data_IF_716369814712
#
_entry.id   IF_716369814712
#
_cell.length_a   1.000
_cell.length_b   1.000
_cell.length_c   1.000
_cell.angle_alpha   90.00
_cell.angle_beta   90.00
_cell.angle_gamma   90.00
#
_symmetry.space_group_name_H-M   'P 1'
#
loop_
_entity.id
_entity.type
_entity.pdbx_description
1 polymer ?
#
# COMPACT_ATOMS: atom_id res chain seq x y z
N UNK A 1 21.54 13.30 -28.41
CA UNK A 1 21.60 12.42 -29.61
C UNK A 1 20.01 11.47 -29.72
N UNK A 2 19.52 11.64 -29.98
CA UNK A 2 18.60 10.33 -29.90
C UNK A 2 19.05 9.38 -31.34
N UNK A 3 19.27 8.29 -31.15
CA UNK A 3 19.74 7.30 -32.30
C UNK A 3 18.38 6.79 -32.25
N UNK A 4 18.07 7.13 -33.28
CA UNK A 4 16.81 6.64 -34.04
C UNK A 4 17.05 4.63 -34.40
N UNK A 5 16.29 3.94 -33.80
CA UNK A 5 16.14 2.39 -34.36
C UNK A 5 16.14 2.17 -35.46
N UNK A 6 17.02 1.40 -35.70
CA UNK A 6 17.58 0.70 -36.92
C UNK A 6 16.37 0.58 -37.55
N UNK A 7 16.18 0.24 -39.10
CA UNK A 7 14.92 -0.08 -39.59
C UNK A 7 14.77 -1.67 -39.37
N UNK A 8 15.95 -2.54 -39.28
CA UNK A 8 15.76 -3.80 -38.34
C UNK A 8 15.34 -3.83 -36.97
N UNK A 9 15.51 -3.16 -35.80
CA UNK A 9 15.29 -2.76 -34.81
C UNK A 9 13.36 -2.40 -34.84
N UNK A 10 13.28 -1.45 -35.15
CA UNK A 10 11.85 -1.12 -36.02
C UNK A 10 10.71 -2.35 -36.34
N UNK A 11 11.09 -3.62 -36.94
CA UNK A 11 10.24 -4.74 -37.12
C UNK A 11 10.45 -5.60 -35.68
N UNK A 12 11.23 -5.49 -35.17
CA UNK A 12 11.06 -6.51 -33.61
C UNK A 12 10.32 -5.90 -32.63
N UNK A 13 9.80 -4.72 -32.87
CA UNK A 13 8.35 -4.04 -31.76
C UNK A 13 7.32 -4.61 -31.70
N UNK A 14 6.75 -5.34 -32.48
CA UNK A 14 5.58 -5.88 -33.30
C UNK A 14 4.26 -5.59 -31.97
N UNK A 15 4.63 -6.97 -31.17
CA UNK A 15 3.76 -6.40 -29.90
C UNK A 15 4.06 -5.20 -28.61
N UNK A 16 4.79 -4.56 -29.17
CA UNK A 16 4.81 -4.02 -28.15
C UNK A 16 3.51 -2.38 -28.58
N UNK A 17 3.47 -2.24 -27.23
CA UNK A 17 2.23 -0.89 -27.17
C UNK A 17 3.02 0.26 -26.60
N UNK A 18 3.32 1.29 -27.78
CA UNK A 18 3.83 2.42 -27.08
C UNK A 18 3.12 3.07 -26.12
N UNK A 19 4.21 3.95 -24.84
CA UNK A 19 3.62 3.85 -23.54
C UNK A 19 2.85 5.46 -23.77
N UNK A 20 2.74 6.52 -24.77
CA UNK A 20 1.60 7.65 -24.86
C UNK A 20 0.51 7.33 -25.12
N UNK A 21 0.11 5.73 -26.15
CA UNK A 21 -1.13 5.75 -26.36
C UNK A 21 -1.96 5.42 -25.05
N UNK A 22 -1.62 4.25 -24.12
CA UNK A 22 -2.03 4.09 -22.97
C UNK A 22 -2.50 5.32 -22.31
N UNK A 23 -1.44 6.28 -22.10
CA UNK A 23 -1.53 7.15 -21.63
C UNK A 23 -2.69 8.40 -22.01
N UNK A 24 -2.63 8.43 -23.35
CA UNK A 24 -3.76 9.29 -23.53
C UNK A 24 -4.98 8.86 -23.74
N UNK A 25 -5.02 7.26 -23.83
CA UNK A 25 -6.33 6.93 -23.85
C UNK A 25 -6.91 6.69 -22.46
N UNK A 26 -6.24 6.46 -21.22
CA UNK A 26 -6.35 6.42 -20.13
C UNK A 26 -6.68 7.95 -19.27
N UNK A 27 -6.19 8.88 -20.04
CA UNK A 27 -6.64 10.49 -20.00
C UNK A 27 -8.63 10.37 -20.01
N UNK A 28 -8.58 10.19 -21.90
CA UNK A 28 -9.72 10.71 -22.29
C UNK A 28 -10.96 9.82 -21.25
N UNK A 29 -10.07 7.91 -21.12
CA UNK A 29 -11.69 7.42 -20.42
C UNK A 29 -11.86 7.84 -18.88
N UNK A 30 -10.59 8.42 -18.50
CA UNK A 30 -10.79 9.22 -16.82
C UNK A 30 -11.63 10.68 -17.19
N UNK A 31 -11.37 11.42 -18.26
CA UNK A 31 -12.37 12.58 -17.94
C UNK A 31 -14.05 12.31 -18.68
N UNK A 32 -13.68 10.98 -19.32
CA UNK A 32 -14.99 10.33 -20.12
C UNK A 32 -16.22 9.90 -18.12
N UNK A 33 -15.13 9.11 -17.91
CA UNK A 33 -15.88 8.73 -16.38
C UNK A 33 -16.48 9.77 -15.45
N UNK A 34 -15.64 10.95 -15.33
CA UNK A 34 -16.40 12.36 -14.92
C UNK A 34 -17.50 12.73 -15.48
N UNK A 35 -17.50 12.90 -16.66
CA UNK A 35 -18.58 12.74 -17.60
C UNK A 35 -19.76 12.04 -17.59
N UNK A 36 -20.02 11.21 -17.36
CA UNK A 36 -21.15 9.56 -17.52
C UNK A 36 -21.38 9.47 -16.09
N UNK A 37 -20.48 9.52 -15.19
CA UNK A 37 -21.06 9.29 -13.78
C UNK A 37 -21.90 10.60 -13.20
N UNK A 38 -23.23 10.19 -13.16
CA UNK A 38 -23.71 11.67 -12.16
C UNK A 38 -22.99 11.68 -10.98
N UNK A 39 -22.91 12.99 -10.34
CA UNK A 39 -22.15 13.18 -9.16
C UNK A 39 -23.24 13.31 -8.11
N UNK A 40 -24.79 12.82 -8.17
CA UNK A 40 -26.00 12.34 -7.48
C UNK A 40 -25.62 11.15 -7.03
N UNK A 41 -25.26 10.09 -7.82
CA UNK A 41 -24.97 8.98 -7.49
C UNK A 41 -24.26 8.07 -6.41
N UNK A 42 -24.29 7.45 -5.30
CA UNK A 42 -23.50 7.13 -4.30
C UNK A 42 -21.78 6.67 -5.00
N UNK A 43 -21.86 5.85 -6.25
CA UNK A 43 -20.67 6.08 -7.17
C UNK A 43 -19.78 7.39 -7.48
N UNK A 44 -20.84 8.56 -7.47
CA UNK A 44 -20.22 9.41 -8.20
C UNK A 44 -19.30 10.21 -6.89
N UNK A 45 -20.33 10.10 -5.58
CA UNK A 45 -19.88 10.86 -4.23
C UNK A 45 -18.42 9.88 -4.39
N UNK A 46 -18.26 8.80 -4.02
CA UNK A 46 -17.22 7.17 -3.62
C UNK A 46 -16.13 7.84 -5.04
N UNK A 47 -16.56 8.51 -6.21
CA UNK A 47 -15.15 8.04 -7.40
C UNK A 47 -14.33 9.54 -7.34
N UNK A 48 -15.22 10.54 -7.11
CA UNK A 48 -15.15 12.31 -7.11
C UNK A 48 -15.14 13.14 -6.13
N UNK A 49 -15.11 13.01 -5.16
CA UNK A 49 -15.63 13.51 -3.74
C UNK A 49 -14.66 13.40 -2.82
N UNK A 50 -13.92 12.36 -2.60
CA UNK A 50 -13.20 11.69 -1.57
C UNK A 50 -11.82 12.43 -1.45
N UNK A 51 -11.77 13.10 -2.04
CA UNK A 51 -9.92 13.76 -2.72
C UNK A 51 -9.00 13.56 -4.09
N UNK A 52 -7.79 14.15 -4.17
CA UNK A 52 -7.71 14.21 -5.76
C UNK A 52 -7.07 12.73 -5.79
N UNK A 53 -6.66 11.96 -4.68
CA UNK A 53 -6.06 10.53 -4.59
C UNK A 53 -6.51 9.72 -5.59
N UNK A 54 -7.90 10.24 -5.56
CA UNK A 54 -8.91 8.91 -6.23
C UNK A 54 -8.84 9.34 -7.81
N UNK A 55 -8.74 10.71 -8.11
CA UNK A 55 -8.82 10.88 -9.68
C UNK A 55 -7.02 10.11 -10.44
N UNK A 56 -5.96 10.24 -9.62
CA UNK A 56 -4.83 9.35 -9.52
C UNK A 56 -5.42 8.22 -9.72
N UNK A 57 -5.52 7.51 -9.16
CA UNK A 57 -6.19 6.10 -8.92
C UNK A 57 -6.57 5.30 -9.98
N UNK A 58 -7.96 6.37 -10.63
CA UNK A 58 -9.17 5.94 -11.95
C UNK A 58 -7.89 6.12 -13.10
N UNK A 59 -7.29 7.11 -12.65
CA UNK A 59 -6.31 7.34 -13.97
C UNK A 59 -5.45 6.20 -14.14
N UNK A 60 -4.71 5.47 -13.26
CA UNK A 60 -3.64 4.45 -13.24
C UNK A 60 -4.69 3.25 -13.71
N UNK A 61 -5.83 2.72 -13.21
CA UNK A 61 -6.61 1.88 -13.81
C UNK A 61 -6.73 2.09 -14.98
N UNK A 62 -6.85 3.22 -15.13
CA UNK A 62 -7.54 2.87 -16.91
C UNK A 62 -6.25 2.86 -17.61
N UNK A 63 -5.50 3.80 -17.61
CA UNK A 63 -4.11 3.46 -18.27
C UNK A 63 -3.77 1.89 -18.11
N UNK A 64 -3.43 1.33 -16.97
CA UNK A 64 -3.77 -0.20 -17.14
C UNK A 64 -4.27 -1.04 -17.87
N UNK A 65 -5.06 -0.76 -17.96
CA UNK A 65 -6.65 -1.53 -18.44
C UNK A 65 -6.81 -1.17 -20.10
N UNK A 66 -5.97 0.26 -20.64
CA UNK A 66 -5.87 0.53 -22.35
C UNK A 66 -4.97 -0.09 -22.25
N UNK A 67 -4.03 -0.27 -21.34
CA UNK A 67 -2.52 -1.12 -21.87
C UNK A 67 -2.39 -2.60 -22.44
N UNK A 68 -3.56 -3.12 -20.91
CA UNK A 68 -4.54 -4.76 -21.04
C UNK A 68 -4.83 -5.03 -22.39
N UNK A 69 -5.94 -4.20 -22.71
CA UNK A 69 -6.81 -4.16 -24.03
C UNK A 69 -6.12 -4.36 -25.27
N UNK A 70 -5.32 -3.33 -25.15
CA UNK A 70 -4.32 -3.12 -26.51
C UNK A 70 -3.53 -4.47 -26.77
N UNK A 71 -2.88 -4.75 -25.86
CA UNK A 71 -2.21 -6.18 -25.85
C UNK A 71 -2.72 -7.61 -26.06
N UNK A 72 -4.19 -7.39 -25.45
CA UNK A 72 -5.12 -8.59 -25.57
C UNK A 72 -5.50 -8.34 -27.47
N UNK A 73 -5.95 -7.16 -27.52
CA UNK A 73 -6.28 -7.40 -29.08
C UNK A 73 -5.21 -7.65 -29.74
N UNK A 74 -4.20 -7.30 -29.51
CA UNK A 74 -3.28 -7.77 -30.87
C UNK A 74 -2.93 -8.52 -30.54
N UNK A 75 -2.46 -9.60 -29.14
CA UNK A 75 -1.92 -10.70 -29.27
C UNK A 75 -3.06 -12.07 -29.47
N UNK A 76 -4.68 -11.79 -29.50
CA UNK A 76 -5.45 -12.59 -30.14
C UNK A 76 -5.54 -12.00 -31.79
N UNK A 77 -5.05 -11.64 -32.22
CA UNK A 77 -5.02 -11.52 -33.77
C UNK A 77 -3.80 -12.12 -34.33
N UNK A 78 -2.69 -12.16 -33.21
CA UNK A 78 -1.17 -12.57 -33.36
C UNK A 78 -1.66 -14.73 -33.04
N UNK A 79 -2.18 -14.76 -32.45
CA UNK A 79 -2.48 -16.50 -32.13
C UNK A 79 -3.51 -16.56 -33.17
N UNK A 80 -4.32 -16.36 -33.52
CA UNK A 80 -4.83 -16.85 -34.62
C UNK A 80 -4.31 -16.61 -35.87
N UNK A 81 -3.22 -15.90 -36.55
CA UNK A 81 -2.45 -16.21 -37.32
C UNK A 81 -1.39 -17.18 -37.07
N UNK A 82 -1.03 -17.26 -36.02
CA UNK A 82 -0.20 -18.33 -35.40
C UNK A 82 -0.49 -19.82 -35.34
N UNK A 83 -1.87 -19.76 -35.69
CA UNK A 83 -2.53 -21.21 -35.50
C UNK A 83 -2.77 -21.64 -37.13
N UNK A 84 -2.27 -20.95 -38.02
CA UNK A 84 -2.16 -21.40 -39.16
C UNK A 84 -1.05 -22.13 -39.44
N UNK A 85 -1.32 -23.36 -40.25
CA UNK A 85 -0.20 -24.09 -41.17
C UNK A 85 0.72 -22.89 -42.07
N UNK A 86 1.72 -22.78 -41.37
CA UNK A 86 2.58 -21.96 -42.14
C UNK A 86 3.34 -23.15 -43.44
N UNK A 87 3.82 -23.76 -42.91
CA UNK A 87 5.06 -24.82 -43.12
C UNK A 87 3.99 -26.15 -43.95
N UNK A 88 4.12 -26.34 -44.70
CA UNK A 88 3.45 -27.20 -45.21
C UNK A 88 4.45 -28.98 -44.73
N UNK A 89 3.22 -29.87 -44.32
CA UNK A 89 4.20 -31.20 -43.30
C UNK A 89 4.46 -32.13 -44.26
N UNK A 90 4.49 -31.97 -45.70
CA UNK A 90 5.23 -32.82 -46.48
C UNK A 90 6.10 -33.12 -47.61
N UNK A 91 6.88 -32.09 -47.30
CA UNK A 91 7.87 -31.76 -48.28
C UNK A 91 9.54 -31.24 -47.23
N UNK A 92 10.72 -32.35 -47.05
CA UNK A 92 11.76 -31.74 -47.15
C UNK A 92 12.05 -30.26 -47.85
N UNK A 93 12.73 -29.36 -46.49
CA UNK A 93 12.90 -28.27 -47.65
C UNK A 93 14.52 -28.36 -47.88
N UNK A 94 14.26 -29.01 -49.08
CA UNK A 94 15.89 -29.53 -49.62
C UNK A 94 15.76 -28.51 -51.22
N UNK A 95 16.71 -27.96 -51.62
CA UNK A 95 17.74 -27.64 -51.32
C UNK A 95 17.69 -26.39 -50.47
N UNK A 96 19.01 -25.49 -49.83
CA UNK A 96 18.66 -24.51 -49.62
C UNK A 96 18.01 -23.11 -50.55
N UNK A 97 18.22 -23.29 -52.16
CA UNK A 97 18.12 -22.34 -53.17
C UNK A 97 16.92 -23.08 -53.72
N UNK A 98 16.31 -24.16 -53.32
CA UNK A 98 15.38 -24.87 -53.96
C UNK A 98 14.31 -23.82 -54.18
N UNK A 99 13.30 -23.88 -55.29
CA UNK A 99 12.28 -23.41 -55.89
C UNK A 99 11.09 -22.89 -54.46
N UNK A 100 11.14 -24.23 -53.52
CA UNK A 100 9.99 -24.26 -52.11
C UNK A 100 10.36 -23.87 -51.31
N UNK A 101 11.77 -23.67 -50.95
CA UNK A 101 12.06 -22.69 -50.34
C UNK A 101 11.94 -21.26 -50.40
N UNK A 102 12.41 -20.74 -51.56
CA UNK A 102 11.92 -19.68 -51.80
C UNK A 102 10.56 -18.85 -52.03
N UNK A 103 9.92 -19.92 -52.57
CA UNK A 103 8.27 -19.66 -52.49
C UNK A 103 8.01 -19.21 -50.55
N UNK A 104 7.73 -20.38 -49.84
CA UNK A 104 7.75 -20.24 -48.72
C UNK A 104 8.09 -18.68 -48.52
N UNK A 105 9.48 -18.96 -48.14
CA UNK A 105 9.95 -17.36 -47.77
C UNK A 105 9.03 -16.15 -48.68
N UNK A 106 8.80 -15.67 -49.48
CA UNK A 106 7.94 -14.97 -50.18
C UNK A 106 6.70 -15.36 -49.66
N UNK A 107 5.35 -16.40 -49.27
CA UNK A 107 4.53 -15.99 -48.30
C UNK A 107 4.95 -15.93 -47.27
N UNK A 108 5.44 -15.89 -46.40
CA UNK A 108 6.04 -15.54 -44.63
C UNK A 108 6.41 -13.92 -45.13
N UNK A 109 7.06 -13.25 -46.38
CA UNK A 109 7.59 -11.68 -46.55
C UNK A 109 6.01 -10.90 -46.67
N UNK A 110 5.06 -11.68 -47.09
CA UNK A 110 3.43 -11.02 -47.57
C UNK A 110 3.14 -10.91 -46.50
N UNK A 111 3.63 -11.51 -45.01
CA UNK A 111 2.71 -11.03 -44.18
C UNK A 111 3.19 -10.18 -42.61
N UNK A 112 2.82 -8.72 -42.49
CA UNK A 112 3.57 -7.95 -41.22
C UNK A 112 3.40 -8.82 -40.02
N UNK A 113 2.99 -10.28 -39.55
CA UNK A 113 2.36 -10.29 -38.25
C UNK A 113 4.03 -11.26 -37.49
N UNK A 114 3.87 -11.43 -36.43
CA UNK A 114 4.94 -11.69 -35.56
C UNK A 114 5.47 -13.59 -35.97
N UNK A 115 4.13 -13.86 -35.83
CA UNK A 115 4.84 -15.57 -35.98
C UNK A 115 5.51 -15.29 -37.42
N UNK A 116 4.93 -15.51 -38.86
CA UNK A 116 5.67 -15.26 -39.93
C UNK A 116 6.69 -14.39 -39.98
N UNK A 117 7.05 -13.40 -39.71
CA UNK A 117 8.20 -12.34 -38.97
C UNK A 117 9.59 -13.61 -38.94
N UNK A 118 9.00 -14.01 -37.72
CA UNK A 118 10.26 -14.71 -36.98
C UNK A 118 10.52 -15.93 -37.51
N UNK A 119 9.53 -16.97 -38.03
CA UNK A 119 9.87 -18.00 -39.41
C UNK A 119 10.71 -17.67 -40.53
N UNK A 120 10.42 -16.10 -41.31
CA UNK A 120 10.97 -15.91 -42.47
C UNK A 120 12.33 -15.70 -41.73
N UNK A 121 13.01 -15.15 -40.59
CA UNK A 121 14.36 -15.02 -40.09
C UNK A 121 14.88 -16.27 -40.11
N UNK A 122 14.36 -16.89 -39.58
CA UNK A 122 15.34 -18.44 -39.20
C UNK A 122 15.35 -19.15 -40.58
N UNK A 123 14.70 -18.88 -41.56
CA UNK A 123 14.29 -19.48 -43.35
C UNK A 123 15.59 -18.49 -43.98
N UNK A 124 15.68 -17.44 -43.35
CA UNK A 124 16.28 -16.14 -44.24
C UNK A 124 17.92 -16.38 -44.08
N UNK A 125 18.34 -16.91 -42.75
CA UNK A 125 19.44 -17.06 -42.35
C UNK A 125 20.07 -18.47 -42.70
N UNK A 126 19.10 -19.49 -42.93
CA UNK A 126 19.35 -20.68 -43.60
C UNK A 126 19.53 -20.55 -45.22
N UNK A 127 18.68 -19.39 -45.70
CA UNK A 127 18.90 -19.25 -47.09
C UNK A 127 20.45 -18.62 -47.42
N UNK A 128 20.81 -17.85 -46.31
CA UNK A 128 21.96 -16.83 -46.34
C UNK A 128 23.64 -18.10 -46.26
N UNK A 129 23.29 -18.98 -45.41
CA UNK A 129 24.53 -19.47 -44.79
C UNK A 129 24.51 -21.17 -45.54
N UNK A 130 23.26 -21.61 -45.50
CA UNK A 130 23.07 -23.07 -45.50
C UNK A 130 23.26 -23.80 -44.72
N UNK A 131 23.01 -23.37 -43.52
CA UNK A 131 23.10 -23.79 -42.49
C UNK A 131 22.34 -24.29 -41.22
N UNK A 132 21.84 -24.91 -40.69
CA UNK A 132 20.74 -25.66 -40.07
C UNK A 132 21.06 -25.19 -38.95
N UNK A 133 22.36 -25.49 -38.77
CA UNK A 133 22.77 -24.72 -36.75
C UNK A 133 22.64 -23.52 -36.99
N UNK A 134 23.40 -22.68 -38.20
CA UNK A 134 23.58 -21.46 -37.67
C UNK A 134 21.61 -20.79 -37.64
N UNK A 135 20.90 -21.07 -38.41
CA UNK A 135 19.74 -20.79 -38.55
C UNK A 135 19.07 -21.46 -37.06
N UNK A 136 19.30 -22.38 -36.34
CA UNK A 136 18.37 -23.15 -34.84
C UNK A 136 19.55 -22.03 -33.75
N UNK A 137 20.89 -21.18 -33.86
CA UNK A 137 21.30 -20.05 -32.95
C UNK A 137 20.68 -18.79 -33.15
N UNK A 138 20.17 -18.66 -34.21
CA UNK A 138 19.77 -17.38 -34.67
C UNK A 138 18.04 -17.16 -34.12
N UNK A 139 17.50 -18.92 -34.13
CA UNK A 139 16.64 -18.83 -34.29
C UNK A 139 16.23 -18.37 -32.21
N UNK A 140 17.62 -19.07 -31.39
CA UNK A 140 17.12 -19.34 -30.08
C UNK A 140 17.41 -17.88 -29.52
N UNK A 141 18.59 -17.00 -30.31
CA UNK A 141 18.98 -16.01 -29.98
C UNK A 141 17.10 -14.72 -30.48
N UNK A 142 16.56 -14.73 -31.21
CA UNK A 142 15.66 -14.42 -31.31
C UNK A 142 14.67 -14.60 -30.33
N UNK A 143 14.33 -15.83 -30.13
CA UNK A 143 13.39 -16.62 -29.17
C UNK A 143 13.83 -15.67 -27.30
N UNK A 144 15.23 -15.27 -27.01
CA UNK A 144 15.63 -14.61 -25.84
C UNK A 144 15.34 -13.52 -26.12
N UNK A 145 15.29 -12.80 -27.39
CA UNK A 145 15.32 -11.02 -27.18
C UNK A 145 14.01 -11.15 -27.27
N UNK A 146 12.70 -11.75 -27.63
CA UNK A 146 11.31 -11.42 -27.39
C UNK A 146 11.03 -11.60 -26.00
N UNK A 147 11.28 -12.83 -25.60
CA UNK A 147 11.10 -13.17 -24.08
C UNK A 147 11.67 -11.73 -23.30
N UNK A 148 12.92 -11.56 -23.15
CA UNK A 148 13.28 -10.04 -22.64
C UNK A 148 12.14 -8.88 -23.33
N UNK A 149 12.11 -8.17 -24.07
CA UNK A 149 11.73 -7.87 -25.09
C UNK A 149 9.87 -7.39 -24.17
N UNK A 150 9.31 -8.86 -24.03
CA UNK A 150 7.93 -9.00 -23.70
C UNK A 150 8.00 -8.63 -21.83
N UNK A 151 8.81 -9.34 -21.17
CA UNK A 151 9.29 -8.93 -19.90
C UNK A 151 9.11 -7.14 -19.25
N UNK A 152 10.30 -6.79 -20.31
CA UNK A 152 10.32 -5.13 -20.43
C UNK A 152 9.11 -3.90 -20.66
N UNK A 153 8.03 -4.34 -21.62
CA UNK A 153 6.74 -4.15 -22.17
C UNK A 153 5.72 -3.85 -20.77
N UNK A 154 5.82 -5.13 -19.93
CA UNK A 154 4.96 -5.31 -18.82
C UNK A 154 5.63 -4.49 -17.16
N UNK A 155 6.71 -4.02 -17.40
CA UNK A 155 7.30 -3.09 -16.52
C UNK A 155 6.53 -2.04 -16.18
N UNK A 156 5.95 -1.15 -17.07
CA UNK A 156 5.75 0.24 -16.61
C UNK A 156 3.85 -0.02 -16.16
N UNK A 157 3.13 -1.08 -16.72
CA UNK A 157 2.05 -1.01 -16.10
C UNK A 157 2.09 -1.83 -14.76
N UNK A 158 2.91 -3.06 -14.74
CA UNK A 158 3.29 -3.64 -13.33
C UNK A 158 3.35 -2.21 -12.15
N UNK A 159 4.49 -1.30 -12.32
CA UNK A 159 4.43 -0.48 -11.44
C UNK A 159 3.26 0.53 -11.36
N UNK A 160 2.64 1.10 -12.25
CA UNK A 160 1.54 1.21 -12.07
C UNK A 160 0.25 0.66 -10.87
N UNK A 161 0.08 -0.66 -11.61
CA UNK A 161 -0.64 -1.97 -10.41
C UNK A 161 -0.22 -1.61 -9.20
N UNK A 162 1.06 -1.18 -8.77
CA UNK A 162 1.14 -1.27 -7.37
C UNK A 162 1.51 0.06 -7.41
N UNK A 163 1.55 1.37 -7.45
CA UNK A 163 1.19 2.38 -7.71
C UNK A 163 0.07 2.51 -6.73
N UNK A 164 -1.38 2.20 -7.17
CA UNK A 164 -2.71 2.33 -7.51
C UNK A 164 -2.79 2.12 -5.32
N UNK A 165 -2.49 0.68 -4.68
CA UNK A 165 -3.01 0.73 -3.24
C UNK A 165 -1.98 1.78 -2.52
N UNK A 166 -0.93 2.17 -3.03
CA UNK A 166 0.31 3.23 -2.07
C UNK A 166 -0.71 4.70 -2.38
N UNK A 167 -1.26 4.96 -3.14
CA UNK A 167 -2.23 6.18 -3.54
C UNK A 167 -3.57 5.72 -2.89
N UNK A 168 -3.96 5.06 -2.88
CA UNK A 168 -5.11 4.49 -1.53
C UNK A 168 -4.73 4.80 0.13
N UNK A 169 -3.48 4.18 0.25
CA UNK A 169 -3.05 4.69 1.18
C UNK A 169 -2.61 6.02 1.92
N UNK A 170 -2.08 6.70 1.10
CA UNK A 170 -1.64 8.06 0.76
C UNK A 170 -3.40 8.60 1.36
N UNK A 171 -4.07 8.32 0.11
CA UNK A 171 -5.75 8.65 0.63
C UNK A 171 -5.94 8.83 2.09
N UNK A 172 -5.98 7.80 2.76
CA UNK A 172 -6.52 7.22 3.79
C UNK A 172 -5.67 7.98 4.97
N UNK A 173 -4.43 8.32 4.91
CA UNK A 173 -3.41 9.11 5.67
C UNK A 173 -3.94 10.65 5.38
N UNK A 174 -4.30 11.38 4.31
CA UNK A 174 -4.77 12.67 4.09
C UNK A 174 -5.93 12.51 4.75
N UNK A 175 -7.08 11.36 4.48
CA UNK A 175 -8.22 11.74 5.16
C UNK A 175 -8.53 11.72 6.74
N UNK A 176 -7.71 10.74 7.62
CA UNK A 176 -7.54 10.35 8.61
C UNK A 176 -7.12 11.58 9.48
N UNK A 177 -6.01 12.38 8.93
CA UNK A 177 -5.04 13.64 9.84
C UNK A 177 -6.32 14.78 9.00
N UNK A 178 -7.13 14.82 8.40
CA UNK A 178 -7.75 15.87 8.19
C UNK A 178 -8.77 15.93 9.32
N UNK A 179 -9.33 14.62 9.77
CA UNK A 179 -10.39 14.34 10.51
C UNK A 179 -9.91 14.46 11.97
N UNK A 180 -8.56 14.27 12.04
CA UNK A 180 -8.43 13.99 13.39
C UNK A 180 -7.76 16.12 13.74
N UNK A 181 -7.18 16.81 12.87
CA UNK A 181 -7.33 18.23 13.11
C UNK A 181 -8.50 18.78 13.02
N UNK A 182 -9.55 18.65 11.97
CA UNK A 182 -11.12 19.46 12.48
C UNK A 182 -11.40 19.21 13.98
N UNK A 183 -10.75 17.51 14.38
CA UNK A 183 -11.70 17.62 15.66
C UNK A 183 -10.76 18.29 16.62
N UNK A 184 -9.63 18.21 17.04
CA UNK A 184 -8.43 18.88 17.91
C UNK A 184 -8.99 20.95 17.96
N UNK A 185 -9.75 21.09 16.63
CA UNK A 185 -9.72 22.40 16.44
C UNK A 185 -11.42 22.76 17.00
N UNK A 186 -12.26 21.78 16.95
CA UNK A 186 -13.56 21.81 18.23
C UNK A 186 -13.19 21.94 19.55
N UNK A 187 -12.38 21.03 19.51
CA UNK A 187 -11.88 20.76 21.29
C UNK A 187 -11.24 22.49 21.71
N UNK A 188 -10.74 22.94 21.06
CA UNK A 188 -10.41 24.36 21.59
C UNK A 188 -11.06 25.05 21.44
N UNK A 189 -12.25 25.21 20.82
CA UNK A 189 -13.82 26.40 20.33
C UNK A 189 -14.90 25.84 21.04
N UNK A 190 -14.76 24.30 21.32
CA UNK A 190 -16.12 23.94 22.26
C UNK A 190 -16.11 24.97 23.36
N UNK A 191 -17.60 25.41 23.48
CA UNK A 191 -18.45 26.32 24.59
C UNK A 191 -19.48 25.04 25.14
N UNK A 192 -19.83 24.87 24.34
CA UNK A 192 -21.20 23.97 24.07
C UNK A 192 -21.63 22.73 24.05
N UNK A 193 -22.26 21.36 24.28
CA UNK A 193 -22.91 20.55 23.90
C UNK A 193 -22.66 20.20 21.98
N UNK A 194 -23.67 20.59 21.54
CA UNK A 194 -23.89 20.77 20.41
C UNK A 194 -22.66 20.91 19.61
N UNK A 195 -22.14 21.74 19.42
CA UNK A 195 -20.60 21.99 18.88
C UNK A 195 -19.55 20.65 18.92
N UNK A 196 -19.68 19.96 20.28
CA UNK A 196 -18.68 18.85 20.23
C UNK A 196 -19.90 17.67 19.31
N UNK A 197 -20.82 17.28 19.14
CA UNK A 197 -21.91 16.32 18.66
C UNK A 197 -21.66 16.54 17.35
N UNK A 198 -20.97 18.21 16.59
CA UNK A 198 -21.31 18.24 15.50
C UNK A 198 -19.75 18.28 15.37
N UNK A 199 -18.42 18.08 15.83
CA UNK A 199 -17.00 17.57 15.58
C UNK A 199 -17.27 16.29 15.46
N UNK A 200 -18.05 15.38 16.31
CA UNK A 200 -17.70 14.20 16.48
C UNK A 200 -18.10 13.29 14.55
N UNK A 201 -19.03 14.05 14.56
CA UNK A 201 -20.31 13.74 12.98
C UNK A 201 -19.35 13.88 12.32
N UNK A 202 -18.60 15.04 12.20
CA UNK A 202 -17.79 15.79 11.22
C UNK A 202 -16.39 14.16 11.30
N UNK A 203 -15.81 13.96 12.31
CA UNK A 203 -14.66 12.89 12.29
C UNK A 203 -15.46 11.98 11.58
N UNK A 204 -16.17 11.44 12.18
CA UNK A 204 -17.13 10.23 12.09
C UNK A 204 -16.89 9.91 10.17
N UNK A 205 -17.55 11.28 9.41
CA UNK A 205 -17.36 11.28 7.83
C UNK A 205 -15.99 11.08 7.48
N UNK A 206 -14.86 12.25 8.19
CA UNK A 206 -13.76 12.02 7.29
C UNK A 206 -12.97 10.83 7.52
N UNK A 207 -13.48 9.80 8.76
CA UNK A 207 -12.75 8.27 8.62
C UNK A 207 -13.62 7.70 7.65
N UNK A 208 -14.89 8.00 7.47
CA UNK A 208 -15.77 6.94 6.38
C UNK A 208 -15.02 7.40 4.92
N UNK A 209 -14.89 8.92 4.48
CA UNK A 209 -14.19 9.12 3.54
C UNK A 209 -12.80 8.36 3.53
N UNK A 210 -12.30 8.50 4.16
CA UNK A 210 -10.72 7.69 4.09
C UNK A 210 -10.84 6.20 4.09
N UNK A 211 -11.46 5.18 4.66
CA UNK A 211 -11.79 4.07 4.38
C UNK A 211 -12.11 4.24 2.92
N UNK A 212 -13.69 4.67 2.54
CA UNK A 212 -13.84 4.66 0.96
C UNK A 212 -12.68 4.52 -0.08
N UNK A 213 -11.62 5.33 0.32
CA UNK A 213 -10.79 5.78 -0.55
C UNK A 213 -9.63 4.33 -0.80
N UNK A 214 -9.59 3.81 0.18
CA UNK A 214 -8.47 2.58 0.31
C UNK A 214 -9.37 1.63 -0.08
N UNK A 215 -10.87 1.48 0.36
CA UNK A 215 -11.50 0.25 -0.40
C UNK A 215 -11.58 0.25 -1.81
N UNK A 216 -11.80 1.55 -2.52
CA UNK A 216 -11.54 1.99 -3.63
C UNK A 216 -10.11 1.59 -4.75
N UNK A 217 -9.53 1.79 -4.19
CA UNK A 217 -7.75 2.10 -4.73
C UNK A 217 -7.97 0.10 -4.54
N UNK A 218 -8.02 -0.72 -3.25
CA UNK A 218 -7.99 -1.80 -3.35
C UNK A 218 -8.22 -2.77 -4.59
N UNK A 219 -9.42 -2.39 -4.83
CA UNK A 219 -10.71 -2.73 -5.97
C UNK A 219 -10.12 -2.88 -7.26
N UNK A 220 -10.06 -1.65 -7.14
CA UNK A 220 -9.79 -1.60 -9.06
C UNK A 220 -8.27 -2.07 -9.17
N UNK A 221 -7.80 -1.84 -8.54
CA UNK A 221 -6.25 -2.58 -8.27
C UNK A 221 -6.03 -3.93 -8.15
N UNK A 222 -7.14 -4.91 -8.09
CA UNK A 222 -6.96 -6.37 -7.99
C UNK A 222 -8.40 -6.29 -9.39
N UNK A 223 -8.97 -5.32 -10.09
CA UNK A 223 -9.58 -5.68 -10.90
C UNK A 223 -8.88 -5.28 -12.44
N UNK A 224 -7.79 -4.36 -12.49
CA UNK A 224 -7.04 -4.75 -13.05
C UNK A 224 -5.08 -5.59 -13.25
N UNK A 225 -5.14 -5.80 -12.22
CA UNK A 225 -3.91 -6.73 -11.75
C UNK A 225 -4.14 -8.05 -12.64
N UNK A 226 -5.77 -8.64 -12.30
CA UNK A 226 -5.86 -9.89 -12.98
C UNK A 226 -6.10 -10.05 -14.07
N UNK A 227 -6.49 -9.11 -15.20
CA UNK A 227 -6.34 -9.11 -16.47
C UNK A 227 -4.92 -9.15 -17.03
N UNK A 228 -3.99 -7.93 -16.63
CA UNK A 228 -3.19 -7.90 -16.99
C UNK A 228 -1.98 -8.80 -16.91
N UNK A 229 -2.02 -9.69 -15.67
CA UNK A 229 -1.48 -11.04 -15.26
C UNK A 229 -2.26 -12.19 -16.33
N UNK A 230 -3.22 -12.36 -16.41
CA UNK A 230 -3.66 -13.12 -17.90
C UNK A 230 -3.13 -12.64 -18.75
N UNK A 231 -2.69 -11.83 -19.48
CA UNK A 231 -2.61 -11.17 -20.73
C UNK A 231 -0.88 -11.25 -20.92
N UNK A 232 -0.45 -11.40 -19.73
CA UNK A 232 1.05 -11.30 -19.85
C UNK A 232 1.40 -13.26 -20.11
N UNK A 233 0.75 -13.71 -19.35
CA UNK A 233 0.54 -15.26 -19.58
C UNK A 233 0.67 -15.53 -21.36
N UNK A 234 -0.64 -15.08 -21.47
CA UNK A 234 -1.31 -15.91 -22.90
C UNK A 234 0.15 -15.10 -23.97
N UNK A 235 0.70 -14.08 -23.45
CA UNK A 235 1.99 -13.76 -24.62
C UNK A 235 3.12 -14.54 -24.31
N UNK A 236 3.42 -14.86 -22.95
CA UNK A 236 4.24 -16.45 -22.97
C UNK A 236 3.88 -17.28 -23.61
N UNK A 237 3.16 -18.02 -23.38
CA UNK A 237 2.22 -18.77 -23.90
C UNK A 237 2.60 -19.04 -25.89
N UNK A 238 1.91 -17.89 -26.45
CA UNK A 238 2.06 -17.07 -27.47
C UNK A 238 3.77 -17.36 -28.41
N UNK A 239 4.73 -17.00 -27.50
CA UNK A 239 6.27 -16.96 -27.79
C UNK A 239 6.40 -18.17 -27.85
N UNK A 240 6.52 -18.99 -26.70
CA UNK A 240 6.73 -20.43 -26.51
C UNK A 240 5.80 -21.19 -27.59
N UNK A 241 4.76 -21.04 -28.09
CA UNK A 241 4.23 -22.21 -29.10
C UNK A 241 4.89 -21.80 -30.39
N UNK A 242 5.37 -20.46 -30.42
CA UNK A 242 6.15 -20.29 -32.02
C UNK A 242 7.47 -20.52 -31.77
N UNK A 243 8.05 -20.51 -30.64
CA UNK A 243 9.48 -21.48 -30.54
C UNK A 243 9.52 -22.82 -30.84
N UNK A 244 8.53 -23.82 -29.97
CA UNK A 244 8.35 -24.93 -30.32
C UNK A 244 8.01 -25.15 -31.78
N UNK A 245 7.00 -23.98 -32.62
CA UNK A 245 6.80 -24.68 -34.12
C UNK A 245 7.95 -24.17 -35.14
N UNK A 246 8.70 -23.44 -34.34
CA UNK A 246 9.79 -22.77 -35.32
C UNK A 246 10.90 -24.33 -35.04
N UNK A 247 11.14 -25.39 -34.10
CA UNK A 247 11.63 -25.87 -33.85
C UNK A 247 11.77 -27.39 -34.61
N UNK A 248 10.19 -27.79 -34.03
CA UNK A 248 9.70 -29.08 -34.78
C UNK A 248 9.17 -28.74 -36.23
N UNK A 249 8.78 -27.73 -36.52
CA UNK A 249 8.21 -27.75 -38.01
C UNK A 249 9.19 -27.27 -38.80
N UNK A 250 9.90 -25.81 -38.66
CA UNK A 250 10.55 -25.51 -39.54
C UNK A 250 12.08 -26.42 -40.01
N UNK A 251 12.50 -25.45 -38.57
CA UNK A 251 14.38 -26.56 -38.04
C UNK A 251 14.55 -27.50 -38.19
N UNK A 252 13.50 -28.38 -38.07
CA UNK A 252 13.88 -29.42 -38.38
C UNK A 252 13.67 -30.63 -39.87
N UNK A 253 13.04 -29.42 -40.78
CA UNK A 253 13.27 -29.97 -41.82
C UNK A 253 14.47 -29.62 -42.72
N UNK A 254 14.83 -28.61 -42.04
CA UNK A 254 16.56 -27.72 -42.53
C UNK A 254 17.38 -29.22 -42.83
N UNK A 255 18.26 -29.07 -43.94
CA UNK A 255 18.78 -29.88 -44.56
C UNK A 255 20.46 -29.55 -43.68
N UNK A 256 21.23 -30.59 -43.50
CA UNK A 256 22.79 -30.28 -42.83
C UNK A 256 23.69 -30.22 -43.93
N UNK A 257 24.92 -29.68 -44.44
CA UNK A 257 25.25 -29.76 -45.72
C UNK A 257 26.35 -31.30 -45.34
N UNK A 258 26.42 -32.61 -45.76
CA UNK A 258 27.03 -33.46 -45.63
C UNK A 258 28.38 -33.43 -46.14
N UNK A 259 29.34 -33.51 -45.65
CA UNK A 259 30.92 -32.88 -45.93
C UNK A 259 31.14 -34.26 -46.98
N UNK A 260 30.09 -35.20 -47.19
CA UNK A 260 30.70 -36.35 -47.96
C UNK A 260 30.79 -36.50 -49.39
N UNK A 261 30.72 -35.13 -50.26
CA UNK A 261 31.16 -34.63 -51.64
C UNK A 261 32.50 -34.32 -52.27
N UNK A 262 33.46 -33.88 -51.27
CA UNK A 262 34.81 -33.78 -51.47
C UNK A 262 35.73 -34.93 -50.81
N UNK A 263 35.55 -35.79 -50.48
CA UNK A 263 36.57 -37.00 -49.96
C UNK A 263 36.38 -37.58 -51.46
N UNK A 264 35.57 -38.00 -51.94
CA UNK A 264 35.95 -38.77 -53.03
C UNK A 264 36.63 -39.04 -54.43
N UNK A 265 36.44 -37.36 -54.45
CA UNK A 265 37.16 -37.02 -55.89
C UNK A 265 38.54 -36.75 -55.67
N UNK A 266 38.81 -36.32 -54.34
CA UNK A 266 40.61 -36.36 -54.11
C UNK A 266 40.83 -38.33 -54.08
N UNK A 267 40.35 -38.86 -53.51
CA UNK A 267 40.88 -40.19 -53.39
C UNK A 267 41.12 -41.02 -54.52
N UNK A 268 39.86 -40.72 -55.52
CA UNK A 268 40.08 -41.27 -56.84
C UNK A 268 41.03 -40.60 -57.67
N UNK A 269 41.45 -39.46 -57.69
CA UNK A 269 42.73 -38.47 -58.49
C UNK A 269 44.15 -39.06 -57.39
N UNK A 270 44.32 -39.39 -56.57
CA UNK A 270 45.51 -39.53 -55.48
C UNK A 270 45.97 -41.31 -56.22
N UNK A 271 44.42 -41.76 -56.39
CA UNK A 271 45.02 -43.52 -56.30
C UNK A 271 45.68 -43.93 -57.97
N UNK A 272 45.12 -42.71 -58.72
CA UNK A 272 45.40 -43.00 -60.18
C UNK A 272 46.62 -42.66 -60.86
N UNK A 273 47.40 -41.25 -60.18
CA UNK A 273 48.56 -41.35 -60.12
C UNK A 273 49.65 -42.28 -59.78
N UNK A 274 49.27 -42.45 -58.63
CA UNK A 274 50.78 -43.41 -57.56
C UNK A 274 50.82 -45.00 -58.62
N UNK A 275 50.10 -45.58 -59.36
CA UNK A 275 50.30 -46.66 -59.64
C UNK A 275 50.83 -46.60 -61.39
N UNK A 276 51.30 -45.16 -62.08
CA UNK A 276 51.79 -44.77 -63.25
C UNK A 276 53.27 -45.54 -63.26
N UNK A 277 53.65 -45.22 -61.94
CA UNK A 277 55.62 -44.58 -62.44
C UNK A 277 56.60 -45.33 -60.72
N UNK A 278 55.71 -46.43 -60.49
CA UNK A 278 57.06 -47.07 -59.49
C UNK A 278 57.94 -47.77 -60.49
N UNK A 279 59.16 -47.65 -59.81
CA UNK A 279 60.57 -48.85 -59.91
C UNK A 279 60.20 -49.96 -58.81
N UNK A 280 61.21 -50.82 -59.35
CA UNK A 280 61.18 -52.20 -58.92
C UNK A 280 61.51 -52.16 -57.22
N UNK A 281 60.88 -52.61 -56.62
CA UNK A 281 60.84 -52.09 -54.84
C UNK A 281 62.47 -52.43 -54.04
N UNK A 282 63.25 -53.16 -55.01
CA UNK A 282 64.51 -53.13 -53.95
C UNK A 282 65.38 -52.09 -54.09
N UNK A 283 65.31 -51.10 -55.12
CA UNK A 283 66.19 -49.87 -55.20
C UNK A 283 65.70 -48.82 -54.29
N UNK A 284 64.48 -48.60 -54.15
CA UNK A 284 63.86 -47.61 -53.29
C UNK A 284 64.35 -47.84 -51.64
N UNK A 285 64.98 -48.96 -51.11
CA UNK A 285 65.13 -49.35 -49.69
C UNK A 285 66.27 -48.63 -49.09
N UNK A 286 67.30 -47.71 -50.00
CA UNK A 286 68.65 -47.31 -49.74
C UNK A 286 68.06 -45.60 -49.72
N UNK A 287 67.42 -44.92 -50.24
CA UNK A 287 67.00 -43.81 -50.83
C UNK A 287 65.98 -43.33 -49.56
N UNK A 288 64.94 -44.62 -49.74
CA UNK A 288 63.64 -44.08 -48.76
C UNK A 288 64.50 -43.88 -46.57
N UNK A 289 65.16 -44.94 -46.70
CA UNK A 289 65.67 -44.85 -45.50
C UNK A 289 66.47 -43.57 -45.37
N UNK A 290 67.39 -42.78 -45.78
CA UNK A 290 67.90 -41.61 -46.00
C UNK A 290 67.00 -40.50 -45.64
N UNK A 291 66.13 -40.90 -46.77
CA UNK A 291 64.90 -39.80 -46.60
C UNK A 291 63.89 -39.97 -45.00
N UNK A 292 63.88 -41.18 -44.40
CA UNK A 292 63.09 -41.27 -43.47
C UNK A 292 63.87 -40.80 -42.32
N UNK A 293 64.96 -41.05 -42.24
CA UNK A 293 66.05 -40.46 -41.10
C UNK A 293 65.85 -39.02 -41.39
N UNK A 294 66.27 -38.44 -42.28
CA UNK A 294 66.16 -36.83 -42.61
C UNK A 294 64.82 -36.30 -42.28
N UNK A 295 63.77 -36.14 -42.89
CA UNK A 295 62.57 -36.22 -42.46
C UNK A 295 61.99 -36.40 -40.92
N UNK A 296 62.37 -37.39 -40.44
CA UNK A 296 62.32 -37.50 -39.12
C UNK A 296 63.21 -36.73 -38.27
N UNK A 297 64.66 -36.33 -38.21
CA UNK A 297 65.38 -35.92 -38.08
C UNK A 297 64.46 -33.81 -38.27
N UNK A 298 64.06 -33.80 -39.24
CA UNK A 298 63.77 -32.43 -39.26
C UNK A 298 62.18 -32.06 -39.01
N UNK A 299 60.44 -33.03 -39.06
CA UNK A 299 60.41 -32.75 -38.23
C UNK A 299 59.78 -33.04 -36.78
N UNK A 300 61.13 -34.17 -36.31
CA UNK A 300 61.05 -34.19 -34.92
C UNK A 300 61.79 -32.46 -34.04
N UNK A 301 62.47 -31.76 -35.19
CA UNK A 301 63.22 -30.50 -35.11
C UNK A 301 61.95 -29.28 -34.79
N UNK A 302 61.47 -29.67 -36.18
CA UNK A 302 60.04 -28.38 -36.25
C UNK A 302 59.05 -28.51 -35.64
N UNK A 303 58.36 -29.85 -34.91
CA UNK A 303 57.56 -30.67 -34.00
C UNK A 303 58.08 -29.82 -33.04
N UNK A 304 59.14 -30.08 -32.50
CA UNK A 304 59.84 -29.02 -30.93
C UNK A 304 59.60 -28.10 -30.90
N UNK A 305 60.04 -27.19 -32.08
CA UNK A 305 59.65 -25.71 -32.56
C UNK A 305 58.43 -25.38 -32.75
N UNK A 306 57.89 -26.13 -32.81
CA UNK A 306 56.36 -25.53 -33.51
C UNK A 306 55.36 -25.86 -32.41
N UNK A 307 55.54 -27.10 -31.51
CA UNK A 307 54.48 -27.58 -30.18
C UNK A 307 55.05 -26.64 -28.80
N UNK A 308 56.40 -26.69 -28.89
CA UNK A 308 56.74 -25.89 -27.49
C UNK A 308 55.60 -24.23 -27.46
N UNK A 309 55.59 -23.55 -28.56
CA UNK A 309 54.69 -22.59 -28.26
C UNK A 309 53.62 -22.91 -27.73
N UNK A 310 52.74 -23.44 -28.32
CA UNK A 310 51.33 -23.72 -28.28
C UNK A 310 51.44 -24.80 -26.66
N UNK A 311 52.48 -25.45 -26.15
CA UNK A 311 52.08 -26.27 -25.06
C UNK A 311 52.46 -25.28 -23.91
N UNK A 312 52.93 -23.95 -24.12
CA UNK A 312 53.13 -22.69 -23.41
C UNK A 312 52.52 -22.08 -23.30
N UNK A 313 51.38 -21.50 -24.35
CA UNK A 313 50.25 -21.04 -24.28
C UNK A 313 49.13 -21.60 -23.99
N UNK A 314 49.12 -22.80 -24.13
CA UNK A 314 48.41 -24.22 -22.96
C UNK A 314 47.96 -23.91 -21.60
N UNK A 315 49.28 -23.92 -21.38
CA UNK A 315 50.26 -23.93 -20.05
C UNK A 315 49.56 -22.08 -19.52
N UNK A 316 49.59 -21.36 -19.84
CA UNK A 316 49.31 -19.71 -19.82
C UNK A 316 48.22 -20.23 -19.19
N UNK A 317 47.08 -20.18 -20.64
CA UNK A 317 45.62 -20.61 -20.51
C UNK A 317 44.94 -21.15 -19.60
N UNK A 318 45.68 -22.28 -19.06
CA UNK A 318 45.86 -23.11 -17.36
C UNK A 318 45.46 -22.28 -16.77
N UNK A 319 46.86 -21.71 -16.33
CA UNK A 319 47.31 -21.05 -15.23
C UNK A 319 46.32 -19.60 -14.77
N UNK A 320 45.88 -18.99 -16.20
CA UNK A 320 44.98 -17.53 -16.33
C UNK A 320 43.64 -18.28 -16.18
N UNK A 321 43.28 -19.48 -16.03
CA UNK A 321 42.01 -20.08 -16.11
C UNK A 321 41.64 -20.08 -14.34
N UNK A 322 42.79 -20.78 -13.98
CA UNK A 322 42.84 -21.05 -12.59
C UNK A 322 42.53 -19.84 -11.79
N UNK A 323 43.76 -18.91 -11.75
CA UNK A 323 43.86 -17.67 -11.45
C UNK A 323 42.80 -16.72 -11.47
N UNK A 324 41.80 -17.03 -12.61
CA UNK A 324 40.50 -16.13 -12.36
C UNK A 324 39.35 -16.73 -12.07
N UNK A 325 39.65 -18.18 -11.92
CA UNK A 325 38.66 -18.73 -10.87
C UNK A 325 38.96 -18.85 -9.56
N UNK A 326 39.55 -18.85 -9.12
CA UNK A 326 39.89 -18.80 -7.43
C UNK A 326 39.78 -17.66 -7.00
N UNK A 327 40.18 -16.28 -8.05
CA UNK A 327 39.26 -14.96 -8.19
C UNK A 327 38.28 -14.55 -8.08
N UNK A 328 37.09 -15.29 -8.83
CA UNK A 328 36.03 -15.36 -8.64
C UNK A 328 35.49 -15.67 -7.54
N UNK A 329 35.43 -17.24 -7.34
CA UNK A 329 35.80 -18.22 -5.84
C UNK A 329 35.73 -16.68 -4.19
N UNK A 330 36.93 -16.10 -4.42
CA UNK A 330 37.40 -15.43 -3.54
C UNK A 330 36.35 -13.94 -3.16
N UNK A 331 36.19 -13.59 -4.73
CA UNK A 331 35.00 -12.30 -4.94
C UNK A 331 33.11 -12.94 -4.41
N UNK A 332 32.98 -14.03 -4.92
CA UNK A 332 31.81 -14.23 -4.45
C UNK A 332 31.97 -14.77 -3.15
N UNK A 333 32.50 -15.39 -2.26
CA UNK A 333 32.94 -15.02 -0.99
C UNK A 333 32.39 -13.89 0.17
N UNK A 334 33.54 -13.25 -0.22
CA UNK A 334 33.38 -11.78 0.06
C UNK A 334 32.27 -11.47 -0.16
N UNK A 335 31.76 -10.93 -1.21
CA UNK A 335 30.35 -10.26 -1.33
C UNK A 335 29.66 -11.16 -0.37
N UNK A 336 29.40 -12.44 -0.77
CA UNK A 336 28.68 -13.11 0.69
C UNK A 336 28.89 -12.78 1.99
N UNK A 337 29.66 -12.55 2.68
CA UNK A 337 30.31 -11.67 4.07
C UNK A 337 29.45 -10.66 3.95
N UNK A 338 30.19 -9.85 3.23
CA UNK A 338 29.34 -8.36 3.14
C UNK A 338 27.90 -8.39 2.60
N UNK A 339 27.44 -8.88 2.36
CA UNK A 339 25.78 -9.21 2.23
C UNK A 339 25.23 -9.03 3.36
N UNK A 340 26.16 -10.80 3.98
CA UNK A 340 25.66 -10.64 5.82
C UNK A 340 25.96 -9.93 6.64
N UNK A 341 27.01 -9.48 6.56
CA UNK A 341 27.03 -8.26 7.87
C UNK A 341 26.19 -6.94 7.53
N UNK A 342 25.59 -6.81 6.49
CA UNK A 342 25.06 -5.69 5.72
C UNK A 342 23.73 -6.00 6.45
N UNK A 343 23.07 -7.62 6.19
CA UNK A 343 21.86 -7.62 6.80
C UNK A 343 21.75 -8.05 8.48
N UNK A 344 23.05 -8.53 9.12
CA UNK A 344 23.16 -8.26 10.36
C UNK A 344 22.32 -6.94 11.57
N UNK A 345 24.12 -6.19 10.32
CA UNK A 345 23.41 -4.43 10.51
C UNK A 345 22.12 -4.37 10.51
N UNK A 346 21.63 -4.14 9.38
CA UNK A 346 20.65 -4.13 9.12
C UNK A 346 19.29 -4.38 10.01
N UNK A 347 19.22 -5.35 10.15
CA UNK A 347 18.72 -6.04 11.21
C UNK A 347 18.53 -5.91 12.94
N UNK A 348 19.71 -5.69 13.29
CA UNK A 348 20.58 -5.18 14.44
C UNK A 348 19.32 -3.67 14.72
N UNK A 349 20.05 -2.83 13.37
CA UNK A 349 19.42 -1.28 13.27
C UNK A 349 18.04 -1.33 13.53
N UNK A 350 17.17 -2.42 12.87
CA UNK A 350 15.45 -1.83 12.89
C UNK A 350 15.48 -2.57 14.05
N UNK A 351 15.77 -3.80 15.03
CA UNK A 351 15.31 -4.20 16.26
C UNK A 351 15.79 -2.89 17.74
N UNK A 352 16.64 -2.39 17.11
CA UNK A 352 17.08 -0.67 18.34
C UNK A 352 15.99 0.07 18.30
N UNK A 353 15.70 0.47 16.51
CA UNK A 353 14.68 1.35 16.51
C UNK A 353 13.08 0.59 16.83
N UNK A 354 12.51 -0.51 16.95
CA UNK A 354 11.69 -1.18 17.36
C UNK A 354 11.52 -0.75 19.14
N UNK A 355 12.76 -1.05 19.63
CA UNK A 355 13.18 -0.48 21.17
C UNK A 355 12.71 0.97 21.70
N UNK A 356 13.31 1.33 20.73
CA UNK A 356 13.29 2.73 20.85
C UNK A 356 11.59 3.11 21.13
N UNK A 357 10.91 3.12 19.61
CA UNK A 357 10.08 3.01 19.59
C UNK A 357 8.88 2.54 20.61
N UNK A 358 9.21 1.47 21.37
CA UNK A 358 8.56 0.92 22.41
C UNK A 358 8.21 1.70 23.76
N UNK A 359 9.37 1.83 23.74
CA UNK A 359 9.98 2.54 25.25
C UNK A 359 9.15 4.12 25.59
N UNK A 360 9.54 5.01 23.82
CA UNK A 360 8.84 6.19 23.30
C UNK A 360 7.50 6.01 23.99
N UNK A 361 6.63 5.10 23.41
CA UNK A 361 5.07 4.56 23.34
C UNK A 361 5.01 4.44 24.82
N UNK A 362 5.51 3.64 25.49
CA UNK A 362 5.42 3.13 26.96
C UNK A 362 5.41 4.35 27.42
N UNK A 363 6.48 5.47 27.61
CA UNK A 363 6.87 6.73 28.14
C UNK A 363 5.40 7.92 28.64
N UNK A 364 4.90 8.09 26.55
CA UNK A 364 3.81 8.79 26.73
C UNK A 364 2.27 8.17 27.21
N UNK A 365 2.13 7.21 27.66
CA UNK A 365 1.34 6.04 27.69
C UNK A 365 0.85 6.46 29.36
N UNK A 366 2.42 6.41 29.54
CA UNK A 366 2.74 6.67 31.36
C UNK A 366 2.22 7.87 31.80
N UNK A 367 2.68 8.93 30.91
CA UNK A 367 2.39 10.50 31.24
C UNK A 367 0.89 10.90 31.11
N UNK A 368 -0.03 9.93 29.72
CA UNK A 368 -1.21 10.52 29.92
C UNK A 368 -2.11 9.81 30.83
N UNK A 369 -1.72 8.60 31.40
CA UNK A 369 -2.07 7.79 32.35
C UNK A 369 -2.27 8.68 33.41
N UNK A 370 -1.09 9.29 34.19
CA UNK A 370 -0.92 10.16 34.91
C UNK A 370 -1.36 11.53 34.58
N UNK A 371 -1.61 12.22 33.43
CA UNK A 371 -2.32 13.68 33.47
C UNK A 371 -3.64 12.84 33.79
N UNK A 372 -4.33 12.39 32.94
CA UNK A 372 -5.77 11.40 33.55
C UNK A 372 -6.10 11.43 34.81
N UNK A 373 -5.37 10.78 35.41
CA UNK A 373 -6.00 10.25 37.01
C UNK A 373 -5.54 11.66 37.99
N UNK A 374 -4.37 12.64 37.78
CA UNK A 374 -4.86 13.78 38.65
C UNK A 374 -6.02 14.88 37.66
N UNK A 375 -6.45 14.55 36.91
CA UNK A 375 -7.46 15.27 36.20
C UNK A 375 -8.30 14.76 37.09
N UNK A 376 -8.80 13.89 37.02
CA UNK A 376 -10.09 13.06 37.58
C UNK A 376 -10.27 13.05 39.17
N UNK A 377 -8.91 12.96 39.28
CA UNK A 377 -8.60 13.55 41.16
C UNK A 377 -9.36 15.05 41.25
N UNK A 378 -8.86 15.71 40.64
CA UNK A 378 -9.35 17.39 40.69
C UNK A 378 -11.03 17.62 40.83
N UNK A 379 -11.57 16.62 39.79
CA UNK A 379 -12.71 16.69 39.23
C UNK A 379 -13.29 16.19 40.12
N UNK A 380 -13.05 15.07 40.86
CA UNK A 380 -13.75 14.56 42.10
C UNK A 380 -13.58 14.95 43.53
N UNK A 381 -12.65 16.18 43.39
CA UNK A 381 -12.48 16.92 44.50
C UNK A 381 -13.18 18.12 44.53
N UNK A 382 -13.43 18.83 43.24
CA UNK A 382 -13.84 19.97 42.86
C UNK A 382 -15.44 19.29 43.02
N UNK A 383 -15.82 17.69 42.69
CA UNK A 383 -17.30 17.64 42.64
C UNK A 383 -17.85 17.47 44.11
N UNK A 384 -16.88 17.03 44.86
CA UNK A 384 -17.07 16.89 46.78
C UNK A 384 -16.87 18.24 46.82
N UNK A 385 -16.66 19.18 46.96
CA UNK A 385 -16.40 20.51 46.77
C UNK A 385 -18.04 21.77 47.13
N UNK A 386 -18.27 21.23 45.61
CA UNK A 386 -19.80 21.27 44.93
C UNK A 386 -20.67 21.17 45.42
N UNK A 387 -20.53 19.86 45.99
CA UNK A 387 -21.66 18.88 47.11
C UNK A 387 -21.95 19.42 48.15
N UNK A 388 -21.05 19.74 48.87
CA UNK A 388 -20.56 20.36 50.36
C UNK A 388 -21.12 21.96 50.51
N UNK A 389 -21.16 22.97 49.03
CA UNK A 389 -21.56 24.01 48.87
C UNK A 389 -23.20 23.97 48.38
N UNK A 390 -23.49 23.27 48.03
CA UNK A 390 -25.28 22.77 47.77
C UNK A 390 -26.04 22.22 49.18
N UNK A 391 -25.04 21.60 49.92
CA UNK A 391 -25.42 21.28 51.21
C UNK A 391 -25.95 22.04 51.77
N UNK A 392 -24.98 23.04 52.48
CA UNK A 392 -24.57 24.24 53.31
C UNK A 392 -25.92 25.26 52.55
N UNK A 393 -26.02 25.22 51.55
CA UNK A 393 -26.95 26.37 50.85
C UNK A 393 -28.79 25.54 51.01
N UNK A 394 -28.65 24.36 51.10
CA UNK A 394 -30.36 23.75 51.53
C UNK A 394 -30.08 24.15 53.12
N UNK A 395 -29.11 23.76 53.65
CA UNK A 395 -29.67 23.83 54.99
C UNK A 395 -29.83 25.75 55.46
N UNK A 396 -28.97 26.43 54.76
CA UNK A 396 -29.81 27.83 55.13
C UNK A 396 -30.66 28.25 54.22
N UNK A 397 -31.34 27.80 53.14
CA UNK A 397 -32.73 27.89 52.91
C UNK A 397 -33.47 27.47 53.97
N UNK A 398 -33.62 26.11 54.69
CA UNK A 398 -34.63 25.67 55.59
C UNK A 398 -34.28 26.64 56.58
N UNK A 399 -33.48 26.94 57.15
CA UNK A 399 -33.11 28.13 58.26
C UNK A 399 -34.50 29.17 58.02
N UNK A 400 -34.43 29.65 56.84
CA UNK A 400 -35.13 30.87 56.17
C UNK A 400 -36.45 30.16 56.21
N UNK A 401 -36.86 29.00 55.67
CA UNK A 401 -38.32 29.07 55.66
C UNK A 401 -38.62 28.55 57.29
N UNK A 402 -38.08 28.13 58.28
CA UNK A 402 -38.16 28.37 59.42
C UNK A 402 -38.34 29.33 59.90
N UNK A 403 -37.84 30.63 59.46
CA UNK A 403 -37.76 31.87 59.95
C UNK A 403 -38.76 32.67 59.10
N UNK A 404 -39.30 32.05 58.30
CA UNK A 404 -40.73 32.72 57.69
C UNK A 404 -42.10 32.24 58.32
N UNK A 405 -41.92 31.06 59.08
CA UNK A 405 -42.69 30.27 59.46
C UNK A 405 -42.89 30.91 60.83
N UNK A 406 -41.81 30.87 61.59
CA UNK A 406 -41.89 32.20 63.03
C UNK A 406 -42.16 33.42 62.77
N UNK A 407 -42.25 34.00 61.24
CA UNK A 407 -42.77 35.58 61.82
C UNK A 407 -44.57 35.13 61.33
N UNK A 408 -44.67 34.39 60.06
CA UNK A 408 -45.74 34.18 59.78
C UNK A 408 -47.11 33.62 61.59
N UNK A 409 -46.19 32.93 62.14
CA UNK A 409 -47.03 32.73 63.61
C UNK A 409 -47.12 33.77 64.53
N UNK A 410 -46.30 34.73 64.52
CA UNK A 410 -46.05 36.19 64.84
C UNK A 410 -46.80 36.88 64.38
N UNK A 411 -47.32 37.16 63.11
CA UNK A 411 -48.34 37.63 62.48
C UNK A 411 -49.66 37.34 62.91
N UNK A 412 -50.21 35.80 63.37
CA UNK A 412 -51.26 35.62 63.26
C UNK A 412 -51.26 35.69 65.02
N UNK A 413 -50.51 36.08 65.73
CA UNK A 413 -50.77 36.02 67.18
C UNK A 413 -51.05 37.66 67.22
N UNK A 414 -50.18 38.80 66.50
CA UNK A 414 -50.53 40.26 65.94
C UNK A 414 -51.98 39.89 65.73
N UNK A 415 -52.53 39.67 64.64
CA UNK A 415 -54.15 39.28 64.51
C UNK A 415 -54.84 39.23 65.58
N UNK A 416 -54.43 38.30 66.28
CA UNK A 416 -55.12 37.84 67.50
C UNK A 416 -55.73 38.48 68.44
N UNK A 417 -54.48 40.12 69.16
CA UNK A 417 -53.90 40.50 69.47
C UNK A 417 -54.95 41.73 68.92
N UNK A 418 -54.87 42.10 68.05
CA UNK A 418 -55.60 43.39 67.02
C UNK A 418 -57.68 42.99 67.15
N UNK A 419 -57.60 41.60 67.36
CA UNK A 419 -59.18 41.24 67.40
C UNK A 419 -59.93 41.37 68.65
N UNK A 420 -58.72 40.81 69.54
CA UNK A 420 -58.97 40.89 71.36
C UNK A 420 -58.92 42.35 71.68
N UNK A 421 -58.43 43.19 71.15
CA UNK A 421 -58.40 44.65 71.29
C UNK A 421 -59.60 45.53 70.74
N UNK A 422 -60.32 45.39 69.86
CA UNK A 422 -61.18 45.66 68.59
C UNK A 422 -62.59 44.68 69.57
N UNK A 423 -62.13 43.60 69.93
CA UNK A 423 -63.51 42.94 71.27
C UNK A 423 -63.63 44.20 72.13
N UNK A 424 -62.25 44.61 73.07
CA UNK A 424 -62.25 45.51 74.39
C UNK A 424 -62.78 46.63 73.91
N UNK A 425 -62.66 47.01 72.79
CA UNK A 425 -63.31 48.66 72.29
C UNK A 425 -64.95 48.24 72.25
N UNK A 426 -65.19 47.22 71.42
CA UNK A 426 -66.50 46.74 71.64
C UNK A 426 -67.16 46.99 72.76
N UNK A 427 -67.15 46.04 73.97
CA UNK A 427 -67.29 45.71 74.95
C UNK A 427 -67.33 46.84 75.80
N UNK A 428 -66.39 48.08 75.48
CA UNK A 428 -66.54 49.46 76.22
C UNK A 428 -67.72 49.79 75.60
N UNK A 429 -67.89 50.32 74.30
CA UNK A 429 -69.32 50.65 73.84
C UNK A 429 -70.28 50.46 74.16
N UNK A 430 -70.46 49.31 74.31
CA UNK A 430 -71.66 48.44 75.28
C UNK A 430 -72.03 49.12 76.32
N UNK A 431 -71.94 49.98 76.68
CA UNK A 431 -71.92 50.74 78.13
C UNK A 431 -72.97 49.48 79.21
N UNK A 432 -72.13 48.42 79.55
CA UNK A 432 -73.07 47.87 80.71
C UNK A 432 -71.96 47.10 81.90
N UNK A 433 -70.82 47.08 81.63
CA UNK A 433 -69.60 46.64 82.51
C UNK A 433 -69.13 48.04 83.51
N UNK A 434 -69.42 48.96 82.79
CA UNK A 434 -68.55 49.90 83.87
C UNK A 434 -69.49 50.62 84.51
N UNK A 435 -71.01 49.88 85.00
CA UNK A 435 -71.70 50.40 85.56
C UNK A 435 -71.63 49.40 86.99
N UNK A 436 -70.99 48.34 86.67
CA UNK A 436 -70.74 46.89 87.00
C UNK A 436 -69.93 47.24 88.28
N UNK A 437 -68.70 48.16 87.54
CA UNK A 437 -67.76 48.02 88.28
C UNK A 437 -67.90 49.43 89.16
N UNK A 438 -68.71 50.02 89.33
CA UNK A 438 -68.90 51.13 89.85
C UNK A 438 -69.83 51.02 90.88
N UNK A 439 -70.40 49.59 90.85
CA UNK A 439 -71.56 49.22 92.42
C UNK A 439 -70.86 48.46 93.17
N UNK A 440 -69.58 47.71 92.38
CA UNK A 440 -68.81 46.62 92.99
C UNK A 440 -67.44 47.66 93.83
N UNK A 441 -67.00 48.88 93.61
CA UNK A 441 -66.00 49.66 94.04
C UNK A 441 -66.93 50.31 94.99
N UNK A 442 -68.35 50.62 95.33
CA UNK A 442 -68.51 51.61 96.06
C UNK A 442 -69.16 50.63 97.45
N UNK A 443 -69.45 49.10 97.14
CA UNK A 443 -69.47 47.75 97.80
C UNK A 443 -68.17 47.42 98.88
N UNK A 444 -67.34 47.42 98.05
CA UNK A 444 -65.59 47.33 98.71
C UNK A 444 -65.41 48.46 99.90
N UNK A 445 -65.39 49.80 99.68
CA UNK A 445 -65.94 50.52 100.43
C UNK A 445 -66.72 51.18 101.88
N UNK A 446 -67.65 50.05 101.46
CA UNK A 446 -68.63 50.14 102.93
C UNK A 446 -67.97 48.93 103.75
N UNK A 447 -67.44 47.62 103.13
CA UNK A 447 -66.59 47.00 103.88
C UNK A 447 -65.07 47.20 104.56
N UNK A 448 -64.62 49.01 104.50
CA UNK A 448 -63.51 49.05 105.16
C UNK A 448 -63.64 49.80 106.40
N UNK A 449 -64.79 50.25 106.89
CA UNK A 449 -65.57 50.92 107.98
C UNK A 449 -65.37 50.05 109.08
N UNK A 450 -65.29 48.82 109.28
CA UNK A 450 -65.04 48.00 110.56
C UNK A 450 -63.38 48.04 110.75
N UNK A 451 -63.09 47.95 109.41
CA UNK A 451 -61.19 47.76 109.99
C UNK A 451 -60.08 49.02 109.84
N UNK A 452 -60.71 50.24 109.80
CA UNK A 452 -60.33 51.68 110.25
C UNK A 452 -60.85 51.36 111.99
N UNK A 453 -61.82 51.19 112.36
CA UNK A 453 -62.03 50.86 114.47
C UNK A 453 -61.13 50.09 114.90
N UNK A 454 -60.82 49.34 114.04
CA UNK A 454 -60.12 48.16 114.74
C UNK A 454 -58.39 48.63 114.87
N UNK A 455 -58.35 49.22 114.03
CA UNK A 455 -57.01 50.24 113.99
C UNK A 455 -56.31 51.38 114.83
N UNK A 456 -57.01 51.65 115.57
CA UNK A 456 -57.25 52.15 116.76
C UNK A 456 -56.88 51.98 117.98
N UNK A 457 -56.67 50.56 118.43
CA UNK A 457 -55.96 50.35 119.70
C UNK A 457 -54.41 50.29 119.68
N UNK A 458 -53.73 50.78 120.49
CA UNK A 458 -52.44 50.36 120.59
C UNK A 458 -51.79 49.13 120.63
N UNK A 459 -50.43 48.62 119.78
CA UNK A 459 -49.89 47.60 119.71
C UNK A 459 -48.51 47.79 119.55
N UNK A 460 -47.98 47.27 120.84
CA UNK A 460 -46.14 47.09 120.97
C UNK A 460 -45.48 46.23 120.40
N UNK A 461 -44.47 46.44 119.20
CA UNK A 461 -43.94 46.25 118.44
C UNK A 461 -42.31 44.85 118.80
N UNK A 462 -42.21 44.21 118.36
CA UNK A 462 -40.72 43.65 118.65
C UNK A 462 -40.59 42.90 117.48
N UNK A 463 -38.98 43.65 116.94
CA UNK A 463 -38.68 43.48 115.84
C UNK A 463 -38.00 41.87 115.79
N UNK A 464 -38.12 41.41 114.45
CA UNK A 464 -37.00 40.28 114.65
C UNK A 464 -36.43 39.98 113.11
N UNK A 465 -34.93 40.53 113.29
CA UNK A 465 -34.38 40.43 111.81
C UNK A 465 -34.08 39.18 111.57
N UNK A 466 -34.28 38.41 110.30
CA UNK A 466 -33.55 37.26 110.26
C UNK A 466 -33.11 37.70 108.28
N UNK A 467 -32.30 36.84 107.89
CA UNK A 467 -31.09 37.62 107.03
C UNK A 467 -31.08 35.99 106.24
N UNK A 468 -30.82 35.36 104.91
CA UNK A 468 -30.14 34.35 104.32
C UNK A 468 -31.54 34.18 102.98
N UNK A 469 -31.01 33.77 102.00
CA UNK A 469 -29.76 34.65 101.18
C UNK A 469 -30.40 34.18 99.37
#
# INVERSE_FOLDING_TARGET
>A
MLQQPSRQDAQRQELDVPIPIPLGIGLALTLLTVVIVPERSYLGELLFERGFTQYVVIYFAWVVAAFTGLKAYKLAIEQQVANRAWVPGSSYLKPATGPQVAQLYENLARSPHLAPARYRRALGTYIQTGSARQATEQAADDSSFYQSASGASYAFPRILVWAIPLLGFIGTVVGISGAVAGFSGFLDAAADVDSLREGIGNVTTGLAVAFDTTLLALLLSVLVMVPLSLVERLEARLLLNLDIYISDRLLSKLDEPTEERVSDVIRDAVAGSIQAHMPAPEALLQPARDYAERAASELAQNFIAEVGPVREVAGQLLARLQTESECTFERHQSLAEAIARQHDVQQTAVTAAIDELRTATAMLLGELQASNADATARLQDRAAELAQHLEAAAAALDQRVASIERLAAQTAELAQLHASVEGAIRDLQTGNKLQATFDGVSDRLAQLKPVLEQLRQPRRIILMENNDE
#
